data_IF_409891318631
#
_entry.id   IF_409891318631
#
_cell.length_a   1.000
_cell.length_b   1.000
_cell.length_c   1.000
_cell.angle_alpha   90.00
_cell.angle_beta   90.00
_cell.angle_gamma   90.00
#
_symmetry.space_group_name_H-M   'P 1'
#
loop_
_entity.id
_entity.type
_entity.pdbx_description
1 polymer ?
#
# COMPACT_ATOMS: atom_id res chain seq x y z
N UNK A 1 -18.87 -0.24 -28.15
CA UNK A 1 -19.79 -0.50 -26.98
C UNK A 1 -19.86 -2.32 -26.58
N UNK A 2 -19.72 -2.47 -25.75
CA UNK A 2 -19.81 -3.68 -25.37
C UNK A 2 -20.69 -4.15 -24.16
N UNK A 3 -21.70 -4.99 -24.73
CA UNK A 3 -22.50 -5.72 -24.02
C UNK A 3 -21.90 -6.51 -23.43
N UNK A 4 -22.29 -6.28 -21.11
CA UNK A 4 -22.02 -7.25 -20.42
C UNK A 4 -23.02 -7.84 -19.77
N UNK A 5 -23.01 -8.89 -19.57
CA UNK A 5 -24.57 -9.56 -19.28
C UNK A 5 -23.77 -10.28 -17.96
N UNK A 6 -24.50 -10.26 -16.89
CA UNK A 6 -24.27 -10.42 -15.46
C UNK A 6 -25.51 -11.67 -14.79
N UNK A 7 -24.78 -12.48 -14.52
CA UNK A 7 -25.99 -13.34 -13.58
C UNK A 7 -26.56 -13.14 -12.70
N UNK A 8 -27.93 -13.02 -11.86
CA UNK A 8 -28.10 -13.21 -10.91
C UNK A 8 -28.08 -14.59 -10.07
N UNK A 9 -27.72 -14.32 -8.48
CA UNK A 9 -27.91 -15.63 -7.76
C UNK A 9 -29.07 -15.68 -7.32
N UNK A 10 -29.52 -17.12 -7.78
CA UNK A 10 -31.07 -17.09 -6.92
C UNK A 10 -31.11 -16.65 -5.48
N UNK A 11 -30.50 -16.21 -4.68
CA UNK A 11 -30.64 -16.00 -3.17
C UNK A 11 -31.90 -14.98 -2.50
N UNK A 12 -32.58 -14.84 -2.90
CA UNK A 12 -33.80 -14.40 -2.54
C UNK A 12 -34.32 -13.11 -2.00
N UNK A 13 -33.22 -12.12 -2.60
CA UNK A 13 -32.89 -10.44 -2.39
C UNK A 13 -32.69 -9.51 -3.46
N UNK A 14 -33.91 -8.93 -4.00
CA UNK A 14 -33.82 -8.29 -5.09
C UNK A 14 -33.23 -7.09 -5.03
N UNK A 15 -32.07 -7.09 -5.61
CA UNK A 15 -31.17 -5.75 -5.83
C UNK A 15 -31.93 -4.44 -5.92
N UNK A 16 -31.69 -3.52 -4.92
CA UNK A 16 -32.00 -2.34 -4.87
C UNK A 16 -30.94 -1.96 -5.94
N UNK A 17 -31.72 -1.72 -7.39
CA UNK A 17 -31.37 -0.62 -8.71
C UNK A 17 -31.56 0.78 -7.95
N UNK A 18 -30.47 1.58 -8.90
CA UNK A 18 -30.36 3.51 -8.49
C UNK A 18 -31.50 3.56 -9.70
N UNK A 19 -32.26 4.46 -9.50
CA UNK A 19 -33.29 4.91 -11.17
C UNK A 19 -33.21 5.59 -11.69
N UNK A 20 -31.71 5.78 -12.34
CA UNK A 20 -30.88 6.02 -13.07
C UNK A 20 -30.40 5.73 -14.33
N UNK A 21 -30.75 4.37 -14.48
CA UNK A 21 -30.13 3.92 -15.28
C UNK A 21 -31.33 2.85 -15.73
N UNK A 22 -31.08 2.94 -17.51
CA UNK A 22 -31.95 1.52 -18.35
C UNK A 22 -31.21 0.19 -18.40
N UNK A 23 -32.16 -0.81 -17.32
CA UNK A 23 -31.86 -1.97 -17.43
C UNK A 23 -32.72 -2.72 -18.13
N UNK A 24 -32.52 -3.47 -19.40
CA UNK A 24 -33.28 -4.89 -19.49
C UNK A 24 -33.14 -6.09 -19.00
N UNK A 25 -34.35 -6.60 -18.21
CA UNK A 25 -33.96 -7.86 -17.30
C UNK A 25 -34.26 -8.61 -18.65
N UNK A 26 -33.64 -9.63 -18.82
CA UNK A 26 -33.43 -10.73 -19.85
C UNK A 26 -33.78 -12.01 -19.35
N UNK A 27 -34.26 -13.03 -19.44
CA UNK A 27 -34.56 -14.60 -19.07
C UNK A 27 -33.89 -15.16 -19.50
N UNK A 28 -32.94 -16.31 -19.40
CA UNK A 28 -32.54 -17.62 -20.74
C UNK A 28 -32.41 -18.41 -20.14
N UNK A 29 -33.66 -19.70 -20.06
CA UNK A 29 -33.98 -20.68 -19.29
C UNK A 29 -34.26 -21.08 -17.57
N UNK A 30 -33.86 -21.33 -16.73
CA UNK A 30 -34.19 -21.17 -15.47
C UNK A 30 -33.38 -19.52 -14.74
N UNK A 31 -32.41 -19.12 -15.86
CA UNK A 31 -31.66 -17.98 -15.18
C UNK A 31 -32.13 -16.61 -15.85
N UNK A 32 -31.98 -15.88 -14.58
CA UNK A 32 -31.96 -14.22 -15.39
C UNK A 32 -31.10 -13.40 -14.94
N UNK A 33 -30.88 -12.41 -16.25
CA UNK A 33 -30.13 -11.49 -16.48
C UNK A 33 -30.13 -10.32 -16.51
N UNK A 34 -29.45 -9.34 -16.05
CA UNK A 34 -29.58 -7.94 -16.53
C UNK A 34 -28.45 -7.74 -17.40
N UNK A 35 -29.38 -7.73 -18.63
CA UNK A 35 -28.88 -6.52 -19.35
C UNK A 35 -29.03 -4.96 -19.84
N UNK A 36 -27.16 -4.34 -19.52
CA UNK A 36 -27.76 -2.58 -19.62
C UNK A 36 -26.56 -2.44 -19.94
N UNK A 37 -26.44 -1.32 -20.72
CA UNK A 37 -25.10 -0.53 -20.46
C UNK A 37 -24.54 0.22 -18.96
N UNK A 38 -23.19 -0.70 -19.22
CA UNK A 38 -22.16 0.06 -17.80
C UNK A 38 -22.17 1.46 -18.38
N UNK A 39 -22.48 2.57 -17.00
CA UNK A 39 -22.03 4.07 -17.76
C UNK A 39 -20.73 3.92 -17.42
N UNK A 40 -20.42 4.36 -18.99
CA UNK A 40 -18.98 4.44 -19.38
C UNK A 40 -18.91 6.38 -18.12
N UNK A 41 -18.15 6.08 -17.28
CA UNK A 41 -17.86 7.45 -16.85
C UNK A 41 -18.77 7.54 -15.95
N UNK A 42 -19.05 7.29 -14.21
CA UNK A 42 -19.30 7.77 -13.53
C UNK A 42 -18.79 9.15 -13.24
N UNK A 43 -18.59 10.50 -12.94
CA UNK A 43 -17.75 11.19 -12.38
C UNK A 43 -17.81 10.97 -11.20
N UNK A 44 -16.56 10.84 -10.97
CA UNK A 44 -15.27 10.34 -10.12
C UNK A 44 -15.58 11.67 -9.25
N UNK A 45 -16.12 12.18 -8.30
CA UNK A 45 -15.76 13.36 -8.26
C UNK A 45 -14.16 13.05 -7.18
N UNK A 46 -13.38 14.24 -7.66
CA UNK A 46 -12.13 13.68 -7.40
C UNK A 46 -11.82 13.80 -5.99
N UNK A 47 -11.96 13.08 -4.92
CA UNK A 47 -11.27 12.71 -3.71
C UNK A 47 -10.20 12.15 -3.54
N UNK A 48 -9.01 12.43 -5.01
CA UNK A 48 -7.54 12.12 -5.12
C UNK A 48 -7.19 13.32 -4.60
N UNK A 49 -5.83 13.04 -4.41
CA UNK A 49 -4.77 13.81 -4.01
C UNK A 49 -4.43 15.54 -4.24
N UNK A 50 -5.59 16.10 -5.17
CA UNK A 50 -5.56 16.79 -5.59
C UNK A 50 -4.09 17.77 -6.40
N UNK A 51 -3.62 18.90 -6.41
CA UNK A 51 -1.90 19.24 -6.68
C UNK A 51 -0.73 18.57 -5.76
N UNK A 52 -1.56 17.62 -4.63
CA UNK A 52 -0.35 17.40 -3.55
C UNK A 52 1.23 16.50 -4.42
N UNK A 53 2.18 17.03 -3.83
CA UNK A 53 3.64 16.33 -4.51
C UNK A 53 3.49 14.82 -3.69
N UNK A 54 3.87 13.71 -4.39
CA UNK A 54 3.60 12.60 -3.73
C UNK A 54 4.78 11.65 -4.13
N UNK A 55 5.32 10.66 -3.08
CA UNK A 55 6.35 10.13 -3.02
C UNK A 55 6.06 8.43 -3.10
N UNK A 56 6.58 7.48 -3.87
CA UNK A 56 6.32 6.54 -3.62
C UNK A 56 7.61 6.12 -3.00
N UNK A 57 8.24 5.83 -1.53
CA UNK A 57 9.16 5.79 -1.14
C UNK A 57 9.46 3.89 -1.00
N UNK A 58 10.14 3.46 -1.93
CA UNK A 58 10.30 1.91 -1.78
C UNK A 58 11.57 1.83 -1.15
N UNK A 59 11.52 0.63 -0.38
CA UNK A 59 12.85 0.37 1.17
C UNK A 59 13.02 -0.66 0.56
N UNK A 60 14.78 -0.86 -0.08
CA UNK A 60 15.34 -1.75 -0.50
C UNK A 60 16.93 -1.94 0.38
N UNK A 61 17.50 -3.25 0.31
CA UNK A 61 18.95 -2.92 0.29
C UNK A 61 19.72 -4.16 -0.82
N UNK A 62 21.00 -3.68 -0.81
CA UNK A 62 22.02 -4.05 -1.46
C UNK A 62 22.08 -5.81 -1.94
N UNK A 63 21.10 -6.39 -0.86
CA UNK A 63 20.83 -8.02 -0.99
C UNK A 63 20.65 -8.03 -2.69
N UNK A 64 21.34 -8.96 -3.46
CA UNK A 64 20.89 -9.33 -4.69
C UNK A 64 19.76 -10.04 -5.21
N UNK A 65 19.04 -10.49 -4.24
CA UNK A 65 17.63 -11.04 -4.16
C UNK A 65 16.56 -9.30 -4.32
N UNK A 66 16.68 -8.84 -3.25
CA UNK A 66 16.19 -7.26 -3.11
C UNK A 66 16.10 -6.69 -4.00
N UNK A 67 17.52 -6.26 -4.39
CA UNK A 67 17.95 -6.13 -6.26
C UNK A 67 16.83 -6.45 -7.16
N UNK A 68 17.34 -7.55 -7.51
CA UNK A 68 16.58 -7.90 -8.20
C UNK A 68 14.98 -7.85 -8.44
N UNK A 69 14.58 -7.78 -7.21
CA UNK A 69 12.77 -7.37 -6.90
C UNK A 69 12.40 -5.83 -7.20
N UNK A 70 13.77 -4.59 -7.00
CA UNK A 70 13.77 -4.06 -7.41
C UNK A 70 13.53 -3.54 -8.53
N UNK A 71 14.55 -4.00 -9.15
CA UNK A 71 14.89 -3.90 -11.32
C UNK A 71 13.52 -4.44 -11.81
N UNK A 72 12.82 -5.37 -11.30
CA UNK A 72 11.13 -5.96 -11.55
C UNK A 72 10.11 -4.71 -11.10
N UNK A 73 10.36 -4.28 -10.30
CA UNK A 73 9.50 -3.05 -9.99
C UNK A 73 9.63 -1.64 -11.04
N UNK A 74 10.57 -1.70 -11.74
CA UNK A 74 11.61 -0.82 -12.67
C UNK A 74 11.55 -1.12 -13.83
N UNK A 75 11.31 -2.44 -14.38
CA UNK A 75 10.16 -2.64 -15.61
C UNK A 75 8.91 -3.16 -15.31
N UNK A 76 8.64 -2.80 -14.22
CA UNK A 76 6.72 -3.09 -14.49
C UNK A 76 5.70 -1.85 -14.23
N UNK A 77 5.59 -1.86 -12.80
CA UNK A 77 4.90 -0.81 -12.28
C UNK A 77 5.36 0.94 -12.04
N UNK A 78 6.61 1.15 -12.23
CA UNK A 78 7.19 1.93 -11.40
C UNK A 78 7.42 2.73 -12.76
N UNK A 79 7.43 2.69 -13.89
CA UNK A 79 7.17 3.59 -14.93
C UNK A 79 6.09 4.00 -15.58
N UNK A 80 5.07 3.47 -14.95
CA UNK A 80 3.63 4.19 -14.71
C UNK A 80 3.23 5.08 -13.78
N UNK A 81 3.97 5.26 -13.18
CA UNK A 81 3.64 6.02 -11.55
C UNK A 81 3.68 7.68 -12.18
N UNK A 82 4.41 7.91 -13.00
CA UNK A 82 4.61 9.53 -13.58
C UNK A 82 3.35 10.03 -14.14
N UNK A 83 2.74 8.76 -14.75
CA UNK A 83 1.45 9.35 -15.68
C UNK A 83 -0.03 9.67 -14.28
N UNK A 84 0.32 9.75 -13.64
CA UNK A 84 -0.56 9.79 -12.22
C UNK A 84 -0.11 10.73 -11.36
N UNK A 85 1.32 11.31 -11.25
CA UNK A 85 1.81 12.41 -10.46
C UNK A 85 2.49 12.25 -9.49
N UNK A 86 3.28 10.45 -9.46
CA UNK A 86 3.95 10.20 -8.24
C UNK A 86 5.26 10.18 -8.36
N UNK A 87 5.93 10.68 -7.50
CA UNK A 87 7.39 10.37 -8.01
C UNK A 87 7.80 9.07 -7.23
N UNK A 88 8.78 8.47 -7.73
CA UNK A 88 9.25 7.13 -7.71
C UNK A 88 10.80 6.99 -7.10
N UNK A 89 11.04 7.00 -5.85
CA UNK A 89 12.14 6.20 -5.29
C UNK A 89 12.96 5.67 -4.71
N UNK A 90 13.96 4.63 -4.37
CA UNK A 90 14.26 3.46 -4.06
C UNK A 90 15.42 4.04 -3.00
N UNK A 91 14.94 3.57 -1.69
CA UNK A 91 15.94 3.83 -0.60
C UNK A 91 16.75 2.68 0.06
N UNK A 92 18.23 3.03 -0.10
CA UNK A 92 18.91 1.73 0.14
C UNK A 92 19.69 2.48 1.89
N UNK A 93 20.44 1.54 2.02
CA UNK A 93 21.57 1.99 3.24
C UNK A 93 22.78 2.21 2.36
N UNK A 94 23.41 2.49 3.11
CA UNK A 94 25.18 2.96 2.47
C UNK A 94 25.63 2.51 1.66
N UNK A 95 26.00 2.46 0.85
CA UNK A 95 27.29 2.12 -0.22
C UNK A 95 27.99 2.82 -0.89
N UNK A 96 29.24 2.20 -1.33
CA UNK A 96 30.51 2.89 -2.10
C UNK A 96 29.84 3.25 -3.64
N UNK A 97 29.17 1.94 -4.60
CA UNK A 97 28.63 1.64 -5.86
C UNK A 97 28.64 3.36 -6.06
N UNK A 98 27.97 3.62 -6.66
CA UNK A 98 27.33 5.08 -7.60
C UNK A 98 26.03 4.50 -7.63
N UNK A 99 24.91 5.66 -7.05
CA UNK A 99 23.58 5.99 -7.17
C UNK A 99 22.96 5.83 -8.28
N UNK A 100 22.31 4.72 -8.67
CA UNK A 100 21.03 5.27 -9.81
C UNK A 100 20.26 6.24 -9.92
N UNK A 101 19.77 6.91 -10.79
CA UNK A 101 19.02 8.39 -10.82
C UNK A 101 17.92 8.33 -9.99
N UNK A 102 17.05 7.13 -9.95
CA UNK A 102 16.17 6.99 -8.56
C UNK A 102 16.48 6.11 -7.23
N UNK A 103 17.65 6.12 -7.18
CA UNK A 103 17.99 5.96 -5.84
C UNK A 103 18.52 6.66 -4.93
N UNK A 104 18.14 6.33 -3.39
CA UNK A 104 18.46 7.30 -2.65
C UNK A 104 19.79 6.43 -1.38
N UNK A 105 20.91 6.90 -1.37
CA UNK A 105 21.65 6.21 -0.20
C UNK A 105 21.57 7.04 1.27
N UNK A 106 20.88 6.24 2.45
CA UNK A 106 21.07 6.46 3.21
C UNK A 106 22.15 6.54 4.11
N UNK A 107 22.90 7.27 5.30
CA UNK A 107 23.86 6.48 6.41
C UNK A 107 23.32 5.88 7.16
N UNK A 108 22.57 4.62 7.18
CA UNK A 108 22.06 3.79 8.00
C UNK A 108 22.50 2.01 7.60
N UNK A 109 22.20 1.35 8.44
CA UNK A 109 22.52 0.17 8.11
C UNK A 109 21.78 -0.45 7.62
N UNK A 110 21.69 -1.41 6.30
CA UNK A 110 21.25 -1.70 5.41
C UNK A 110 20.44 -3.13 5.49
N UNK A 111 20.61 -3.80 6.28
CA UNK A 111 19.93 -4.83 7.17
C UNK A 111 18.35 -4.65 7.61
N UNK A 112 17.87 -5.84 8.18
CA UNK A 112 16.73 -5.95 8.29
C UNK A 112 16.30 -5.12 9.87
N UNK A 113 17.47 -5.36 11.01
CA UNK A 113 17.36 -4.52 11.78
C UNK A 113 17.77 -3.18 12.20
N UNK A 114 18.00 -2.70 10.67
CA UNK A 114 18.17 -1.29 10.80
C UNK A 114 16.89 -0.47 9.90
N UNK A 115 15.85 -0.91 9.40
CA UNK A 115 15.06 -0.84 8.74
C UNK A 115 14.24 0.36 9.81
N UNK A 116 13.87 0.53 10.89
CA UNK A 116 13.52 1.59 11.55
C UNK A 116 14.23 3.41 11.34
N UNK A 117 15.98 2.69 11.34
CA UNK A 117 16.79 3.90 11.28
C UNK A 117 16.40 4.53 9.65
N UNK A 118 16.29 3.39 8.46
CA UNK A 118 16.48 3.33 7.46
C UNK A 118 14.69 4.24 7.22
N UNK A 119 13.71 4.09 7.60
CA UNK A 119 12.27 4.43 7.50
C UNK A 119 12.19 6.21 7.74
N UNK A 120 13.46 5.61 8.69
CA UNK A 120 13.17 7.34 9.94
C UNK A 120 13.88 8.27 8.81
N UNK A 121 14.87 8.29 8.40
CA UNK A 121 16.07 8.83 7.40
C UNK A 121 15.15 8.86 6.19
N UNK A 122 14.63 7.77 5.53
CA UNK A 122 13.66 8.38 4.30
C UNK A 122 12.32 9.52 4.71
N UNK A 123 11.63 9.22 5.72
CA UNK A 123 11.16 10.37 6.01
C UNK A 123 11.34 11.53 5.78
N UNK A 124 12.55 11.56 7.14
CA UNK A 124 13.56 12.94 6.59
C UNK A 124 13.78 13.93 5.55
N UNK A 125 14.20 12.49 4.24
CA UNK A 125 14.66 13.07 3.28
C UNK A 125 13.07 13.39 2.64
N UNK A 126 11.93 13.11 2.52
CA UNK A 126 11.13 13.21 2.27
C UNK A 126 10.10 14.56 2.30
N UNK A 127 9.95 15.02 3.40
CA UNK A 127 9.95 16.09 4.33
C UNK A 127 10.90 17.15 3.61
N UNK A 128 11.91 17.23 3.85
CA UNK A 128 13.01 18.28 2.60
C UNK A 128 12.82 18.11 1.77
N UNK A 129 12.58 17.06 0.83
CA UNK A 129 11.96 17.46 -0.75
C UNK A 129 10.73 17.96 -1.05
N UNK A 130 10.04 18.07 0.18
CA UNK A 130 8.80 19.01 0.22
C UNK A 130 7.68 18.17 -0.39
N UNK A 131 7.63 16.80 -0.10
CA UNK A 131 6.40 15.78 -0.82
C UNK A 131 5.63 16.09 0.27
N UNK A 132 4.23 16.13 0.11
CA UNK A 132 3.25 16.47 0.97
C UNK A 132 2.51 14.78 1.46
N UNK A 133 2.51 13.91 0.85
CA UNK A 133 2.62 12.47 1.18
C UNK A 133 3.47 11.67 0.40
N UNK A 134 3.73 10.59 1.48
CA UNK A 134 4.86 9.22 1.33
C UNK A 134 4.06 7.74 1.40
N UNK A 135 4.41 7.28 0.39
CA UNK A 135 4.04 5.70 0.02
C UNK A 135 5.30 5.63 1.03
N UNK A 136 5.10 4.29 2.42
CA UNK A 136 6.45 4.01 2.42
C UNK A 136 6.17 2.28 1.88
N UNK A 137 6.73 1.54 0.99
CA UNK A 137 6.46 0.16 0.34
C UNK A 137 8.09 -0.36 0.52
N UNK A 138 7.33 -1.55 -0.23
CA UNK A 138 8.74 -2.84 -0.19
C UNK A 138 9.36 -2.99 -1.34
N UNK A 139 10.57 -3.62 -1.68
CA UNK A 139 10.98 -4.19 -3.27
C UNK A 139 10.16 -5.40 -3.47
N UNK A 140 9.06 -5.98 -2.82
CA UNK A 140 8.28 -7.57 -3.11
C UNK A 140 7.45 -6.68 -3.22
N UNK A 141 6.56 -5.39 -3.15
CA UNK A 141 5.58 -4.91 -3.07
C UNK A 141 5.09 -5.13 -4.93
N UNK A 142 3.81 -5.26 -5.83
CA UNK A 142 3.03 -4.68 -6.74
C UNK A 142 2.00 -3.99 -6.52
N UNK A 143 2.34 -2.41 -7.57
CA UNK A 143 1.01 -1.69 -7.28
C UNK A 143 0.48 -1.18 -8.30
N UNK A 144 -0.61 -1.19 -8.60
CA UNK A 144 -0.96 -0.80 -9.51
C UNK A 144 -1.74 0.62 -9.48
N UNK A 145 -0.92 1.83 -10.45
CA UNK A 145 -0.28 3.37 -10.03
C UNK A 145 -2.03 3.96 -10.32
N UNK A 146 -3.08 3.74 -11.24
CA UNK A 146 -3.95 4.21 -11.83
C UNK A 146 -4.75 4.01 -10.06
N UNK A 147 -5.22 2.62 -9.76
CA UNK A 147 -6.18 2.69 -8.48
C UNK A 147 -5.66 3.48 -7.34
N UNK A 148 -3.78 3.49 -7.69
CA UNK A 148 -3.57 4.08 -5.95
C UNK A 148 -3.90 5.54 -5.98
N UNK A 149 -3.86 6.37 -7.59
CA UNK A 149 -4.23 8.03 -7.45
C UNK A 149 -5.43 7.88 -6.72
N UNK A 150 -6.75 6.45 -6.87
CA UNK A 150 -7.95 6.96 -6.32
C UNK A 150 -7.87 6.86 -5.02
N UNK A 151 -7.18 6.28 -4.16
CA UNK A 151 -7.15 5.58 -2.89
C UNK A 151 -7.45 7.10 -1.92
N UNK A 152 -8.44 6.54 -0.39
CA UNK A 152 -8.73 7.43 0.03
C UNK A 152 -7.91 7.78 1.01
N UNK A 153 -6.60 8.52 0.91
CA UNK A 153 -5.43 8.97 1.43
C UNK A 153 -5.50 10.03 2.17
N UNK A 154 -5.76 11.56 1.03
CA UNK A 154 -6.05 12.74 1.87
C UNK A 154 -7.59 12.69 2.57
N UNK A 155 -8.08 13.54 3.65
CA UNK A 155 -6.95 14.42 4.42
C UNK A 155 -6.23 13.51 5.30
N UNK A 156 -5.82 12.22 5.37
CA UNK A 156 -5.66 11.55 6.32
C UNK A 156 -4.23 11.41 6.60
N UNK A 157 -3.47 11.70 8.04
CA UNK A 157 -2.05 12.08 8.12
C UNK A 157 -1.36 10.02 7.87
N UNK A 158 -2.59 9.42 8.24
CA UNK A 158 -1.67 7.56 8.93
C UNK A 158 -2.68 6.49 8.10
N UNK A 159 -2.30 6.04 6.59
CA UNK A 159 -3.31 5.02 5.88
C UNK A 159 -2.63 3.62 5.55
N UNK A 160 -2.74 2.72 6.16
CA UNK A 160 -2.48 1.59 4.77
C UNK A 160 -3.25 0.33 5.85
N UNK A 161 -2.77 -0.72 6.31
CA UNK A 161 -3.73 -2.05 6.16
C UNK A 161 -3.13 -2.12 7.90
N UNK A 162 -3.99 -1.89 8.87
CA UNK A 162 -3.65 -1.65 10.29
C UNK A 162 -3.40 -3.35 10.71
N UNK A 163 -2.82 -3.56 11.81
CA UNK A 163 -2.75 -4.84 12.68
C UNK A 163 -2.95 -4.54 13.97
N UNK A 164 -3.48 -5.31 14.43
CA UNK A 164 -3.29 -5.01 16.19
C UNK A 164 -1.69 -4.89 16.82
N UNK A 165 -1.92 -4.52 18.06
CA UNK A 165 -0.91 -4.15 18.60
C UNK A 165 0.11 -5.40 19.15
N UNK A 166 1.30 -5.46 18.55
CA UNK A 166 2.57 -6.64 19.01
C UNK A 166 3.89 -5.59 19.35
N UNK A 167 4.64 -6.76 19.61
CA UNK A 167 6.24 -6.03 20.64
C UNK A 167 6.14 -6.12 21.67
N UNK A 168 4.74 -5.87 22.34
CA UNK A 168 5.07 -5.75 23.44
C UNK A 168 4.65 -3.63 23.62
N UNK A 169 4.42 -3.11 22.16
CA UNK A 169 3.68 -1.86 22.35
C UNK A 169 2.47 -1.44 22.33
N UNK A 170 1.70 -0.62 22.38
CA UNK A 170 -0.16 -0.17 22.52
C UNK A 170 -0.51 0.16 21.07
N UNK A 171 0.23 0.44 20.29
CA UNK A 171 -0.84 0.86 19.16
C UNK A 171 -0.75 0.33 17.96
N UNK A 172 -2.01 0.25 17.44
CA UNK A 172 -1.97 -0.49 16.26
C UNK A 172 -1.09 0.39 15.08
N UNK A 173 -0.83 -1.03 14.24
CA UNK A 173 0.39 -0.19 13.47
C UNK A 173 -0.33 -0.70 11.85
N UNK A 174 -0.10 0.48 10.62
CA UNK A 174 0.03 -0.19 9.36
C UNK A 174 0.93 -1.27 8.65
N UNK A 175 0.86 -2.39 8.35
CA UNK A 175 1.80 -3.48 8.04
C UNK A 175 3.20 -2.92 7.22
N UNK A 176 4.01 -3.47 7.06
CA UNK A 176 5.57 -3.22 7.04
C UNK A 176 5.14 -2.69 5.55
N UNK A 177 4.85 -3.60 4.34
CA UNK A 177 4.94 -3.55 3.58
C UNK A 177 4.41 -1.98 2.56
N UNK A 178 3.47 -1.59 3.03
CA UNK A 178 2.85 -0.24 2.24
C UNK A 178 1.84 0.36 3.66
N UNK A 179 2.36 1.49 3.10
CA UNK A 179 1.79 2.89 3.97
C UNK A 179 1.80 4.47 3.82
N UNK A 180 0.80 4.98 4.17
CA UNK A 180 1.30 6.21 3.40
C UNK A 180 0.78 7.56 4.90
N UNK A 181 2.09 8.41 5.27
CA UNK A 181 2.15 9.31 5.79
C UNK A 181 2.04 10.86 4.79
N UNK A 182 0.80 11.68 5.56
CA UNK A 182 1.21 12.95 5.15
C UNK A 182 2.79 13.66 5.73
N UNK A 183 2.94 14.82 5.14
CA UNK A 183 3.86 15.44 5.82
C UNK A 183 4.16 15.61 6.76
N UNK A 184 3.15 15.72 7.72
CA UNK A 184 2.85 16.03 9.12
C UNK A 184 3.37 14.97 9.86
N UNK A 185 2.88 13.76 9.52
CA UNK A 185 3.21 12.63 10.31
C UNK A 185 4.78 12.17 10.01
N UNK A 186 4.72 12.37 8.27
CA UNK A 186 6.23 12.10 8.30
C UNK A 186 6.91 12.64 8.91
N UNK A 187 7.34 14.21 9.34
CA UNK A 187 7.69 14.69 10.32
C UNK A 187 7.83 14.45 11.77
N UNK A 188 6.67 14.51 11.99
CA UNK A 188 7.28 13.45 13.55
C UNK A 188 7.70 12.01 13.66
N UNK A 189 7.75 11.54 12.10
CA UNK A 189 8.90 10.33 12.37
C UNK A 189 9.96 10.46 12.10
N UNK A 190 10.11 11.51 11.77
CA UNK A 190 12.05 11.83 10.96
C UNK A 190 12.26 12.67 12.11
N UNK A 191 12.10 13.08 13.62
CA UNK A 191 12.44 13.23 14.20
C UNK A 191 12.00 12.66 15.77
N UNK A 192 11.21 11.41 15.55
CA UNK A 192 11.68 10.77 16.78
C UNK A 192 12.50 9.84 17.37
N UNK A 193 13.11 9.53 18.15
CA UNK A 193 14.29 8.72 18.72
C UNK A 193 14.05 7.67 18.47
N UNK A 194 14.85 6.42 17.91
CA UNK A 194 14.91 5.49 17.60
C UNK A 194 14.50 4.40 18.42
N UNK A 195 13.62 3.68 18.51
CA UNK A 195 13.43 2.57 19.85
C UNK A 195 14.61 0.94 19.26
N UNK A 196 14.69 0.20 20.56
CA UNK A 196 15.34 -1.25 20.00
C UNK A 196 14.66 -2.42 19.41
N UNK A 197 13.27 -1.82 19.05
CA UNK A 197 12.25 -2.01 17.84
C UNK A 197 13.22 -2.41 16.16
N UNK A 198 12.60 -3.76 16.07
CA UNK A 198 13.50 -4.04 14.46
C UNK A 198 12.38 -4.07 13.36
N UNK A 199 11.43 -3.99 13.65
CA UNK A 199 9.78 -3.86 13.24
C UNK A 199 9.57 -2.12 12.75
N UNK A 200 10.30 -1.82 11.81
CA UNK A 200 9.80 0.02 11.74
C UNK A 200 8.56 -0.05 11.39
N UNK A 201 7.04 -0.93 11.21
CA UNK A 201 6.06 -0.31 11.09
C UNK A 201 5.60 -0.60 12.57
N UNK A 202 5.92 -0.92 13.51
CA UNK A 202 5.35 -1.01 14.82
C UNK A 202 6.19 0.43 15.60
N UNK A 203 7.45 0.42 15.16
CA UNK A 203 8.58 1.81 15.52
C UNK A 203 7.35 3.31 14.99
N UNK A 204 6.66 3.30 13.85
CA UNK A 204 5.98 4.15 13.21
C UNK A 204 4.72 4.52 13.65
N UNK A 205 4.22 3.56 14.23
CA UNK A 205 2.76 3.41 14.77
C UNK A 205 2.52 4.12 16.01
N UNK A 206 4.13 3.66 17.02
CA UNK A 206 4.19 3.97 18.07
C UNK A 206 4.61 5.21 18.59
N UNK A 207 5.28 5.82 17.28
CA UNK A 207 5.72 7.22 17.57
C UNK A 207 5.48 8.23 17.30
N UNK A 208 3.81 7.84 15.97
CA UNK A 208 2.96 8.78 15.95
C UNK A 208 1.82 8.95 17.03
N UNK A 209 1.46 7.44 17.51
CA UNK A 209 0.97 7.97 18.80
C UNK A 209 1.25 8.42 19.86
N UNK A 210 2.61 8.88 20.24
CA UNK A 210 3.16 9.94 21.13
C UNK A 210 2.93 10.98 20.57
N UNK A 211 2.18 11.25 19.43
CA UNK A 211 1.84 12.77 19.24
C UNK A 211 0.20 12.87 18.59
N UNK A 212 -0.13 12.02 19.47
CA UNK A 212 -1.98 11.70 19.27
C UNK A 212 -2.53 11.48 17.32
N UNK A 213 -1.46 11.02 16.97
CA UNK A 213 -1.89 10.68 15.61
C UNK A 213 -2.42 9.20 15.17
N UNK A 214 -3.64 8.70 14.69
CA UNK A 214 -3.70 7.62 14.82
C UNK A 214 -4.39 7.23 13.15
N UNK A 215 -3.91 5.90 12.37
CA UNK A 215 -4.27 6.13 11.29
C UNK A 215 -5.99 5.38 11.09
N UNK A 216 -5.81 5.46 9.36
CA UNK A 216 -7.30 4.79 8.78
C UNK A 216 -6.87 3.46 8.64
N UNK A 217 -7.52 2.03 8.43
CA UNK A 217 -7.47 1.28 7.96
C UNK A 217 -7.86 0.59 6.53
N UNK A 218 -7.39 0.44 5.69
CA UNK A 218 -7.90 0.16 4.73
C UNK A 218 -7.23 -1.57 4.23
N UNK A 219 -8.38 -2.15 4.48
CA UNK A 219 -8.16 -3.79 4.06
C UNK A 219 -8.36 -4.31 2.77
N UNK A 220 -8.88 -3.46 1.60
CA UNK A 220 -9.51 -3.22 0.52
C UNK A 220 -8.45 -3.08 -0.63
N UNK A 221 -7.76 -2.15 -0.50
CA UNK A 221 -6.92 -1.55 -0.95
C UNK A 221 -5.63 -2.37 -0.83
N UNK A 222 -5.34 -2.46 -0.07
CA UNK A 222 -3.71 -3.23 0.61
C UNK A 222 -4.26 -4.49 1.10
N UNK A 223 -3.43 -5.41 0.32
CA UNK A 223 -3.81 -6.97 0.60
C UNK A 223 -2.27 -7.58 0.99
N UNK A 224 -2.32 -7.80 1.76
CA UNK A 224 -0.91 -9.04 2.10
C UNK A 224 -1.18 -10.01 1.53
N UNK A 225 -1.04 -10.79 0.70
CA UNK A 225 -1.19 -12.33 0.10
C UNK A 225 0.34 -13.46 0.59
N UNK A 226 0.16 -14.30 1.43
CA UNK A 226 1.28 -15.27 1.55
C UNK A 226 1.62 -16.07 0.41
N UNK A 227 2.55 -16.73 0.83
CA UNK A 227 3.23 -17.08 -0.18
C UNK A 227 2.15 -18.41 -1.38
N UNK A 228 0.78 -18.81 -0.63
CA UNK A 228 0.91 -19.43 -1.95
C UNK A 228 -0.16 -18.59 -3.03
N UNK A 229 -0.95 -17.72 -2.62
CA UNK A 229 -1.60 -16.74 -3.43
C UNK A 229 -0.81 -16.21 -4.71
N UNK A 230 -0.40 -17.51 -5.75
CA UNK A 230 -0.36 -17.03 -7.30
C UNK A 230 -1.29 -16.08 -7.93
N UNK A 231 -0.81 -15.22 -8.86
CA UNK A 231 -1.62 -14.05 -9.50
C UNK A 231 -3.15 -14.93 -9.58
N UNK A 232 -2.80 -15.62 -10.28
CA UNK A 232 -4.26 -16.60 -10.80
C UNK A 232 -5.02 -16.75 -9.36
N UNK A 233 -4.61 -17.16 -8.35
CA UNK A 233 -5.35 -17.25 -7.09
C UNK A 233 -6.37 -16.18 -6.90
N UNK A 234 -5.30 -15.01 -6.81
CA UNK A 234 -5.92 -13.45 -6.28
C UNK A 234 -7.18 -12.96 -7.08
N UNK A 235 -7.30 -13.10 -8.22
CA UNK A 235 -8.53 -13.28 -9.19
C UNK A 235 -9.70 -14.17 -8.87
N UNK A 236 -9.09 -15.39 -8.53
CA UNK A 236 -10.63 -16.32 -8.09
C UNK A 236 -11.07 -15.83 -6.78
N UNK A 237 -10.67 -15.37 -6.33
CA UNK A 237 -10.73 -14.76 -4.20
C UNK A 237 -11.38 -13.38 -4.67
N UNK A 238 -11.58 -12.59 -5.80
CA UNK A 238 -12.30 -11.86 -5.86
C UNK A 238 -11.64 -10.22 -5.24
N UNK A 239 -10.03 -10.23 -5.19
CA UNK A 239 -9.57 -9.62 -4.40
C UNK A 239 -9.24 -8.28 -5.64
N UNK A 240 -10.25 -8.70 -6.81
CA UNK A 240 -10.12 -7.43 -7.83
C UNK A 240 -9.96 -6.19 -7.73
N UNK A 241 -10.33 -5.34 -6.90
CA UNK A 241 -10.24 -4.10 -6.42
C UNK A 241 -9.14 -4.11 -5.21
N UNK A 242 -7.89 -4.44 -5.08
CA UNK A 242 -6.77 -3.95 -4.55
C UNK A 242 -5.86 -3.30 -5.08
N UNK A 243 -5.24 -2.56 -4.70
CA UNK A 243 -4.56 -1.77 -5.42
C UNK A 243 -2.84 -2.05 -4.92
N UNK A 244 -2.43 -2.48 -4.00
CA UNK A 244 -1.64 -2.63 -3.19
C UNK A 244 -1.19 -4.24 -2.65
N UNK A 245 -0.19 -4.70 -3.14
CA UNK A 245 -0.12 -6.16 -3.16
C UNK A 245 1.37 -6.79 -3.10
N UNK A 246 1.86 -7.69 -1.73
CA UNK A 246 3.04 -7.54 -1.32
C UNK A 246 3.36 -9.28 -1.22
N UNK A 247 5.10 -9.26 -1.15
CA UNK A 247 5.43 -10.90 -0.80
C UNK A 247 5.45 -11.61 -2.56
N UNK A 248 5.66 -10.86 -3.36
CA UNK A 248 6.47 -11.33 -5.11
C UNK A 248 7.77 -11.54 -4.93
N UNK A 249 8.01 -12.19 -5.68
CA UNK A 249 9.69 -12.03 -6.39
C UNK A 249 9.65 -11.91 -7.67
N UNK A 250 10.86 -11.60 -8.11
CA UNK A 250 10.65 -10.88 -9.57
C UNK A 250 9.72 -11.36 -10.70
N UNK A 251 9.93 -12.93 -10.79
CA UNK A 251 8.89 -13.06 -11.44
C UNK A 251 7.88 -13.47 -11.37
N UNK A 252 7.19 -13.44 -9.99
CA UNK A 252 5.40 -13.08 -9.76
C UNK A 252 5.12 -11.48 -9.87
N UNK A 253 6.21 -10.91 -9.79
CA UNK A 253 5.80 -9.24 -9.98
C UNK A 253 5.82 -9.09 -11.69
N UNK A 254 6.61 -9.54 -12.64
CA UNK A 254 5.70 -9.56 -14.05
C UNK A 254 4.82 -10.12 -14.24
N UNK A 255 4.26 -11.21 -13.71
CA UNK A 255 3.26 -11.98 -14.09
C UNK A 255 2.58 -11.01 -13.84
N UNK A 256 1.91 -10.61 -12.01
CA UNK A 256 0.83 -9.80 -11.98
C UNK A 256 1.04 -8.40 -12.60
N UNK A 257 1.78 -7.78 -13.57
CA UNK A 257 1.92 -6.96 -14.32
C UNK A 257 1.10 -7.11 -15.46
N UNK A 258 1.56 -8.44 -16.26
CA UNK A 258 0.63 -8.78 -17.18
C UNK A 258 -0.67 -8.93 -17.10
N UNK A 259 -1.14 -9.16 -15.95
CA UNK A 259 -2.42 -9.54 -15.63
C UNK A 259 -3.66 -8.28 -15.37
N UNK A 260 -2.92 -7.44 -14.73
CA UNK A 260 -3.25 -5.98 -14.74
C UNK A 260 -3.21 -4.87 -15.63
N UNK A 261 -2.02 -4.78 -16.28
CA UNK A 261 -2.49 -4.46 -17.74
C UNK A 261 -3.15 -4.46 -18.43
N UNK A 262 -4.17 -5.55 -18.91
CA UNK A 262 -5.07 -6.36 -19.97
C UNK A 262 -6.44 -6.07 -19.07
N UNK A 263 -6.50 -5.55 -17.91
CA UNK A 263 -7.65 -5.52 -16.95
C UNK A 263 -8.14 -4.45 -17.07
N UNK A 264 -10.05 -4.17 -16.88
CA UNK A 264 -10.38 -3.03 -16.65
C UNK A 264 -10.22 -2.65 -15.46
N UNK A 265 -9.59 -1.03 -15.02
CA UNK A 265 -10.27 -1.08 -13.67
C UNK A 265 -11.53 -1.33 -12.76
N UNK A 266 -11.28 -2.21 -12.24
CA UNK A 266 -12.36 -2.36 -11.25
C UNK A 266 -12.22 -1.80 -9.71
N UNK A 267 -12.96 -0.80 -9.26
CA UNK A 267 -13.08 0.47 -9.06
C UNK A 267 -14.04 -0.36 -7.55
N UNK A 268 -13.71 -0.41 -6.19
CA UNK A 268 -14.39 -0.63 -4.92
C UNK A 268 -14.46 0.98 -4.28
N UNK A 269 -15.62 1.04 -3.62
CA UNK A 269 -16.10 2.12 -2.71
C UNK A 269 -14.40 1.66 -1.53
N UNK A 270 -13.81 2.90 -1.02
CA UNK A 270 -13.03 2.27 -0.29
C UNK A 270 -13.79 2.23 1.71
N UNK A 271 -13.43 1.20 1.59
CA UNK A 271 -13.93 1.32 3.49
C UNK A 271 -12.55 1.89 4.54
N UNK A 272 -12.59 3.01 4.78
CA UNK A 272 -11.39 3.27 5.56
C UNK A 272 -12.27 3.08 7.02
N UNK A 273 -11.72 2.47 8.35
CA UNK A 273 -11.76 2.43 9.01
C UNK A 273 -10.69 2.73 9.64
N UNK A 274 -11.14 3.80 11.03
CA UNK A 274 -10.25 4.32 12.11
C UNK A 274 -9.82 3.05 12.87
N UNK A 275 -8.80 3.45 12.86
CA UNK A 275 -7.84 2.53 13.85
C UNK A 275 -8.09 2.79 15.42
N UNK A 276 -8.07 2.19 16.35
CA UNK A 276 -8.44 2.23 17.91
C UNK A 276 -7.41 3.15 18.55
N UNK A 277 -7.70 4.31 18.74
CA UNK A 277 -6.74 4.81 19.54
C UNK A 277 -6.31 4.73 20.71
N UNK A 278 -4.86 4.05 20.78
CA UNK A 278 -3.84 3.84 21.64
C UNK A 278 -2.82 4.64 22.05
N UNK A 279 -2.97 5.28 22.96
CA UNK A 279 -2.11 6.46 23.14
C UNK A 279 -0.63 5.90 23.71
N UNK A 280 0.70 5.77 23.22
CA UNK A 280 1.93 5.47 23.21
C UNK A 280 2.80 6.81 24.53
N UNK A 281 3.06 6.38 25.23
CA UNK A 281 4.38 7.24 25.93
C UNK A 281 5.64 7.09 25.60
N UNK A 282 7.04 8.15 25.61
CA UNK A 282 8.43 8.10 25.18
C UNK A 282 8.29 6.74 25.88
N UNK A 283 8.33 6.79 27.28
CA UNK A 283 8.92 5.50 28.52
C UNK A 283 8.65 3.99 27.72
N UNK A 284 7.21 3.91 26.99
CA UNK A 284 7.03 3.20 26.55
C UNK A 284 7.11 2.69 24.92
N UNK A 285 7.53 3.30 24.11
CA UNK A 285 7.94 3.47 22.80
C UNK A 285 9.94 2.97 22.82
N UNK A 286 10.25 3.38 24.34
CA UNK A 286 11.90 2.84 24.71
C UNK A 286 12.08 1.57 24.84
N UNK A 287 10.67 0.91 25.56
CA UNK A 287 10.99 -0.43 26.09
C UNK A 287 11.67 -1.00 24.82
N UNK A 288 12.42 -2.22 25.68
CA UNK A 288 12.98 -3.44 24.47
C UNK A 288 11.39 -4.27 23.71
N UNK A 289 11.77 -4.66 22.52
CA UNK A 289 10.64 -5.08 21.90
C UNK A 289 10.76 -6.76 22.57
N UNK A 290 9.68 -7.22 22.60
CA UNK A 290 9.08 -8.61 23.53
C UNK A 290 9.48 -9.77 22.00
N UNK A 291 9.06 -9.59 20.58
CA UNK A 291 9.42 -10.54 19.85
C UNK A 291 10.66 -10.22 19.10
N UNK A 292 10.96 -12.07 19.26
CA UNK A 292 12.45 -11.91 18.74
C UNK A 292 12.26 -11.67 16.96
N UNK A 293 13.19 -11.14 16.41
CA UNK A 293 13.61 -10.88 14.82
C UNK A 293 13.34 -12.23 14.43
N UNK A 294 12.49 -12.48 13.30
CA UNK A 294 11.90 -13.43 12.57
C UNK A 294 13.18 -13.95 11.35
N UNK A 295 13.45 -15.53 11.87
CA UNK A 295 14.23 -16.25 11.19
C UNK A 295 14.50 -16.48 9.67
N UNK A 296 13.60 -15.94 9.00
CA UNK A 296 12.51 -15.88 7.42
C UNK A 296 13.76 -15.04 6.00
N UNK A 297 14.88 -14.67 7.36
CA UNK A 297 15.81 -13.42 6.11
C UNK A 297 17.39 -13.90 6.45
N UNK A 298 17.34 -15.11 6.92
CA UNK A 298 18.59 -15.25 6.47
C UNK A 298 19.24 -15.38 4.88
N UNK A 299 19.75 -14.55 4.28
CA UNK A 299 20.73 -14.49 3.14
C UNK A 299 21.66 -16.01 2.87
#
# INVERSE_FOLDING_TARGET
MGLVRVKLKSNGSTPVLDAGAAYTLIKLGAATYIEGTLPTEVPVETTGFGQAKRLIAIITCHGRKFLEQAESQRLTWVPECAKYGFDVRFFLGKSERPAREDEIYLDVDDGYAGLPAKVRAMFAWSVEHGYDYTLKTDDDVYIIPYRLDKAPVAPHDFVGRFRVPSGGYPAEYASGFAYWLSKKAAGHVANAPLNPDWAEDRYVANALAIEGIFGMSDWISYVAPAPPLAPDVIIRCGISAATVFCQFNAKEMGRMHLLFKSRPAMFSPPTLREAPRRPCTLEQLMKPCQDKIPNRLGG
#
